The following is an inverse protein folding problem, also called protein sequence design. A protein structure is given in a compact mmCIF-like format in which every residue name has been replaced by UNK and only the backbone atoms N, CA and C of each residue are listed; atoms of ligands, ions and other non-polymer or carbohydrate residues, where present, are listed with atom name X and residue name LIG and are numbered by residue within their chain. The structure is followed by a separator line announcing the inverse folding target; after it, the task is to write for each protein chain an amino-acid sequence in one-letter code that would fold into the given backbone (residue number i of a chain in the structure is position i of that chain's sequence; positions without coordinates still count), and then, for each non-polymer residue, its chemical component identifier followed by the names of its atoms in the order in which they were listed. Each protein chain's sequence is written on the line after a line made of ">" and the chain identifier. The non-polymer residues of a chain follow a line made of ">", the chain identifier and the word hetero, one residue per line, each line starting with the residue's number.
data_IF_490649908354
#
_entry.id   IF_490649908354
#
_cell.length_a   1.000
_cell.length_b   1.000
_cell.length_c   1.000
_cell.angle_alpha   90.00
_cell.angle_beta   90.00
_cell.angle_gamma   90.00
#
_symmetry.space_group_name_H-M   'P 1'
#
loop_
_entity.id
_entity.type
_entity.pdbx_description
1 polymer ?
#
# COMPACT_ATOMS: atom_id res chain seq x y z
N UNK A 1 5.94 3.65 12.82
CA UNK A 1 6.94 4.24 12.13
C UNK A 1 8.40 3.01 11.22
N UNK A 2 7.88 1.97 11.62
CA UNK A 2 8.87 0.80 10.96
C UNK A 2 8.02 -0.33 9.89
N UNK A 3 6.68 0.32 9.70
CA UNK A 3 5.68 -0.46 8.52
C UNK A 3 7.19 -1.10 6.98
N UNK A 4 6.72 -2.42 7.05
CA UNK A 4 7.49 -2.96 6.01
C UNK A 4 6.67 -3.36 4.98
N UNK A 5 6.79 -3.44 3.70
CA UNK A 5 5.95 -3.79 2.71
C UNK A 5 7.03 -4.33 1.61
N UNK A 6 6.91 -6.04 1.57
CA UNK A 6 7.43 -6.46 0.58
C UNK A 6 6.31 -6.85 -0.81
N UNK A 7 6.87 -5.53 -1.58
CA UNK A 7 6.10 -5.99 -3.38
C UNK A 7 6.18 -7.10 -3.98
N UNK A 8 5.20 -7.70 -4.68
CA UNK A 8 5.24 -8.62 -5.84
C UNK A 8 6.18 -8.57 -6.65
N UNK A 9 7.06 -9.20 -7.20
CA UNK A 9 7.89 -8.89 -8.38
C UNK A 9 9.12 -8.08 -7.72
N UNK A 10 8.96 -7.69 -6.42
CA UNK A 10 10.30 -7.14 -5.82
C UNK A 10 10.97 -7.65 -5.23
N UNK A 11 12.59 -7.96 -5.15
CA UNK A 11 13.29 -8.20 -3.92
C UNK A 11 13.52 -7.51 -2.87
N UNK A 12 12.99 -8.27 -1.40
CA UNK A 12 13.25 -7.61 0.10
C UNK A 12 12.09 -6.80 0.56
N UNK A 13 12.34 -6.48 1.63
CA UNK A 13 10.72 -6.19 2.21
C UNK A 13 11.21 -4.23 2.61
N UNK A 14 10.70 -3.91 1.59
CA UNK A 14 10.99 -2.16 1.98
C UNK A 14 10.22 -1.35 3.15
N UNK A 15 10.83 -0.77 3.27
CA UNK A 15 10.37 0.55 4.44
C UNK A 15 9.14 1.50 3.55
N UNK A 16 8.29 1.23 4.50
CA UNK A 16 6.89 2.20 3.22
C UNK A 16 7.37 3.76 3.38
N UNK A 17 8.04 4.34 4.33
CA UNK A 17 8.25 5.68 3.97
C UNK A 17 9.43 5.95 2.90
N UNK A 18 10.45 4.78 2.69
CA UNK A 18 10.89 4.81 1.33
C UNK A 18 10.22 4.78 0.00
N UNK A 19 9.16 3.82 0.36
CA UNK A 19 8.44 3.70 -1.22
C UNK A 19 7.98 4.97 -1.16
N UNK A 20 7.48 5.20 -0.12
CA UNK A 20 6.81 6.88 -0.52
C UNK A 20 7.67 8.07 -1.16
N UNK A 21 8.86 8.22 -0.56
CA UNK A 21 9.54 8.66 -0.84
C UNK A 21 10.13 8.48 -2.14
N UNK A 22 10.00 7.53 -2.72
CA UNK A 22 10.52 6.63 -4.05
C UNK A 22 9.29 6.95 -5.30
N UNK A 23 8.25 7.17 -4.21
CA UNK A 23 7.13 7.15 -5.27
C UNK A 23 6.95 8.90 -5.51
N UNK A 24 7.51 10.03 -4.69
CA UNK A 24 7.60 11.21 -4.75
C UNK A 24 6.02 11.60 -3.80
N UNK A 25 5.44 10.96 -3.22
CA UNK A 25 4.42 11.51 -2.32
C UNK A 25 4.85 12.23 -1.37
N UNK A 26 4.18 12.79 -1.03
CA UNK A 26 4.13 14.18 -0.18
C UNK A 26 3.91 13.26 1.49
N UNK A 27 4.33 14.03 2.63
CA UNK A 27 3.84 13.77 4.10
C UNK A 27 2.36 13.83 4.31
N UNK A 28 1.66 15.10 3.94
CA UNK A 28 0.21 14.97 3.91
C UNK A 28 -0.51 14.40 3.17
N UNK A 29 -0.45 13.63 2.08
CA UNK A 29 -1.00 13.14 1.23
C UNK A 29 -0.55 11.54 2.05
N UNK A 30 0.44 11.20 1.72
CA UNK A 30 0.75 10.20 2.66
C UNK A 30 -0.54 9.57 4.24
N UNK A 31 -0.11 11.01 4.43
CA UNK A 31 -1.00 10.83 5.92
C UNK A 31 -2.53 10.71 6.13
N UNK A 32 -2.95 11.02 4.34
CA UNK A 32 -4.50 10.96 4.18
C UNK A 32 -4.59 9.20 3.34
N UNK A 33 -3.31 8.78 2.95
CA UNK A 33 -3.83 7.32 2.31
C UNK A 33 -3.79 6.34 3.15
N UNK A 34 -5.22 5.42 3.15
CA UNK A 34 -5.32 4.19 4.19
C UNK A 34 -4.07 3.14 4.28
N UNK A 35 -3.92 2.87 5.27
CA UNK A 35 -2.79 1.10 5.28
C UNK A 35 -3.83 0.24 5.80
N UNK A 36 -3.69 -0.56 4.79
CA UNK A 36 -5.05 -1.58 5.25
C UNK A 36 -4.16 -3.16 5.89
N UNK A 37 -4.93 -3.38 7.00
CA UNK A 37 -4.34 -4.29 7.77
C UNK A 37 -5.59 -5.58 7.25
N UNK A 38 -4.96 -6.60 7.62
CA UNK A 38 -5.97 -8.00 7.49
C UNK A 38 -5.09 -9.10 8.85
N UNK A 39 -5.96 -8.95 9.81
CA UNK A 39 -5.64 -9.96 10.84
C UNK A 39 -4.26 -9.21 11.51
N UNK A 40 -3.95 -8.12 11.91
CA UNK A 40 -3.21 -7.30 12.66
C UNK A 40 -1.78 -6.90 11.41
N UNK A 41 -1.83 -7.80 10.24
CA UNK A 41 -0.99 -7.87 9.16
C UNK A 41 -0.78 -6.75 8.07
N UNK A 42 -0.51 -5.78 7.95
CA UNK A 42 -0.15 -4.59 6.89
C UNK A 42 -0.54 -5.79 5.19
N UNK A 43 -1.44 -5.61 4.37
CA UNK A 43 -1.48 -5.77 3.79
C UNK A 43 -1.61 -4.84 2.10
N UNK A 44 -1.46 -4.07 2.72
CA UNK A 44 -1.21 -3.03 1.31
C UNK A 44 -1.51 -1.46 2.05
N UNK A 45 -1.11 -0.42 1.11
CA UNK A 45 -1.89 1.12 0.91
C UNK A 45 -2.42 0.98 -0.14
N UNK A 46 -3.92 1.70 0.34
CA UNK A 46 -4.86 1.55 -0.74
C UNK A 46 -4.22 2.69 -1.87
N UNK A 47 -4.89 2.16 -3.13
CA UNK A 47 -4.08 2.53 -4.50
C UNK A 47 -3.29 2.99 -4.64
N UNK A 48 -2.29 2.01 -4.08
CA UNK A 48 -0.55 2.04 -4.27
C UNK A 48 0.01 0.28 -4.94
N UNK A 49 0.08 0.07 -3.45
CA UNK A 49 0.98 -1.37 -3.26
C UNK A 49 -0.01 -2.41 -2.18
N UNK A 50 0.44 -3.58 -2.81
CA UNK A 50 -0.84 -4.52 -2.31
C UNK A 50 1.04 -5.59 -1.35
N UNK A 51 1.00 -6.06 -0.48
CA UNK A 51 2.26 -6.71 0.09
C UNK A 51 2.06 -8.39 -0.90
N UNK A 52 2.66 -8.52 -0.99
CA UNK A 52 2.87 -10.05 -1.93
C UNK A 52 2.59 -11.20 -1.08
N UNK A 53 1.95 -11.30 0.14
CA UNK A 53 1.45 -12.14 0.91
C UNK A 53 -0.10 -11.90 0.58
N UNK A 54 -0.58 -10.58 0.27
CA UNK A 54 -1.85 -10.73 -0.04
C UNK A 54 -2.34 -9.97 -1.42
N UNK A 55 -1.06 -10.27 -2.26
CA UNK A 55 -1.51 -9.87 -3.78
C UNK A 55 -1.54 -11.58 -4.46
N UNK A 56 -1.98 -11.77 -5.63
CA UNK A 56 -2.21 -13.00 -6.87
C UNK A 56 -2.60 -12.08 -7.93
N UNK A 57 -2.10 -13.08 -8.77
CA UNK A 57 -2.62 -12.53 -10.38
C UNK A 57 -3.74 -13.21 -10.70
N UNK A 58 -4.64 -14.63 -10.08
CA UNK A 58 -5.84 -14.75 -10.39
C UNK A 58 -6.87 -14.05 -9.87
N UNK A 59 -7.48 -13.51 -11.22
CA UNK A 59 -8.80 -12.14 -11.36
C UNK A 59 -9.77 -13.22 -10.88
N UNK A 60 -10.19 -14.53 -10.20
CA UNK A 60 -11.10 -14.92 -9.23
C UNK A 60 -11.22 -14.78 -8.34
N UNK A 61 -11.78 -14.08 -7.80
CA UNK A 61 -12.10 -13.25 -6.46
C UNK A 61 -11.21 -12.30 -5.98
N UNK A 62 -10.90 -11.26 -6.52
CA UNK A 62 -9.59 -10.79 -5.96
C UNK A 62 -10.46 -9.41 -5.84
N UNK A 63 -10.27 -8.43 -4.64
CA UNK A 63 -10.48 -7.00 -4.87
C UNK A 63 -9.95 -5.96 -4.79
N UNK A 64 -10.27 -4.85 -5.58
CA UNK A 64 -9.42 -3.89 -6.26
C UNK A 64 -9.30 -2.86 -5.28
N UNK A 65 -8.69 -2.06 -4.55
CA UNK A 65 -8.81 -1.20 -3.50
C UNK A 65 -8.78 0.20 -3.92
N UNK A 66 -9.51 0.81 -4.69
CA UNK A 66 -9.64 2.38 -4.71
C UNK A 66 -9.60 2.68 -3.88
N UNK A 67 -8.29 3.74 -3.93
CA UNK A 67 -8.62 5.45 -3.22
C UNK A 67 -9.14 6.31 -3.37
N UNK A 68 -9.75 7.32 -3.02
CA UNK A 68 -10.16 8.65 -3.90
C UNK A 68 -9.44 9.66 -2.75
N UNK A 69 -8.74 10.65 -2.79
CA UNK A 69 -8.39 11.96 -2.34
C UNK A 69 -9.69 12.25 -1.54
N UNK A 70 -9.84 12.71 -0.19
CA UNK A 70 -10.59 13.71 0.43
C UNK A 70 -11.20 15.10 -0.61
N UNK A 71 -12.26 15.20 -1.27
CA UNK A 71 -12.54 15.96 -1.94
C UNK A 71 -12.66 17.36 -1.12
N UNK A 72 -11.37 18.59 -1.49
CA UNK A 72 -11.76 19.74 -1.09
C UNK A 72 -12.82 20.41 -1.16
N UNK A 73 -13.84 20.47 -0.09
CA UNK A 73 -15.18 21.26 -0.17
C UNK A 73 -14.65 22.98 0.18
#
# INVERSE_FOLDING_TARGET
>A
GGEKLKLPNRAGRHDLKKLFQEAGIPPWERSSRPLIYLNGRLAGVAGLWVDEWAWTQIDAGCYRIAWQPPQSV
#
